data_IF_634307761920
#
_entry.id   IF_634307761920
#
_cell.length_a   1.000
_cell.length_b   1.000
_cell.length_c   1.000
_cell.angle_alpha   90.00
_cell.angle_beta   90.00
_cell.angle_gamma   90.00
#
_symmetry.space_group_name_H-M   'P 1'
#
loop_
_entity.id
_entity.type
_entity.pdbx_description
1 polymer ?
#
# COMPACT_ATOMS: atom_id res chain seq x y z
N UNK A 1 35.87 31.57 33.11
CA UNK A 1 34.78 30.36 33.21
C UNK A 1 33.53 29.99 32.86
N UNK A 2 32.68 31.44 32.43
CA UNK A 2 31.22 31.30 31.83
C UNK A 2 31.38 30.93 30.53
N UNK A 3 32.70 31.14 29.56
CA UNK A 3 32.99 30.92 27.58
C UNK A 3 33.00 29.40 28.10
N UNK A 4 33.69 28.76 28.99
CA UNK A 4 34.19 27.41 28.85
C UNK A 4 32.82 26.68 28.65
N UNK A 5 31.66 27.21 29.68
CA UNK A 5 30.70 26.15 30.37
C UNK A 5 29.98 26.14 29.05
N UNK A 6 29.96 27.33 28.58
CA UNK A 6 29.14 27.53 27.17
C UNK A 6 29.15 27.10 25.95
N UNK A 7 30.43 26.72 25.90
CA UNK A 7 31.17 25.67 24.74
C UNK A 7 31.10 24.45 24.64
N UNK A 8 31.20 23.77 26.34
CA UNK A 8 31.06 22.06 27.06
C UNK A 8 29.33 21.92 26.66
N UNK A 9 28.55 23.42 26.85
CA UNK A 9 26.82 22.80 26.95
C UNK A 9 26.50 22.47 24.74
N UNK A 10 27.09 23.82 24.05
CA UNK A 10 27.47 23.80 23.04
C UNK A 10 27.70 21.83 22.21
N UNK A 11 28.86 21.50 22.47
CA UNK A 11 29.26 20.12 22.18
C UNK A 11 28.90 19.33 22.62
N UNK A 12 27.99 19.08 23.91
CA UNK A 12 26.74 18.08 24.21
C UNK A 12 25.83 17.94 23.50
N UNK A 13 24.83 19.41 22.99
CA UNK A 13 23.87 19.22 22.37
C UNK A 13 24.62 18.43 21.17
N UNK A 14 25.39 19.08 20.59
CA UNK A 14 26.23 18.51 18.82
C UNK A 14 26.43 17.00 19.47
N UNK A 15 26.85 16.29 20.33
CA UNK A 15 26.28 15.16 20.38
C UNK A 15 25.20 13.80 20.76
N UNK A 16 23.69 14.87 20.77
CA UNK A 16 23.24 14.10 21.01
C UNK A 16 22.16 14.40 19.23
N UNK A 17 22.65 14.74 18.56
CA UNK A 17 22.45 15.06 17.11
C UNK A 17 23.02 14.05 16.27
N UNK A 18 24.16 13.42 16.62
CA UNK A 18 24.71 11.71 15.96
C UNK A 18 24.16 10.18 16.76
N UNK A 19 23.21 11.06 18.19
CA UNK A 19 21.94 9.35 17.80
C UNK A 19 21.01 9.21 17.27
N UNK A 20 20.79 10.10 16.34
CA UNK A 20 20.02 10.07 15.49
C UNK A 20 19.90 9.82 13.98
N UNK A 21 21.55 9.45 13.95
CA UNK A 21 21.98 9.50 12.66
C UNK A 21 22.29 7.35 12.84
N UNK A 22 21.51 6.61 12.99
CA UNK A 22 21.25 5.52 12.87
C UNK A 22 20.29 5.02 11.92
N UNK A 23 20.05 5.54 10.96
CA UNK A 23 18.90 5.54 9.82
C UNK A 23 17.68 4.86 10.11
N UNK A 24 16.88 5.66 10.17
CA UNK A 24 15.88 4.34 10.84
C UNK A 24 15.04 3.76 9.92
N UNK A 25 15.35 2.23 10.16
CA UNK A 25 14.84 1.22 9.24
C UNK A 25 13.73 0.26 10.10
N UNK A 26 12.83 0.06 8.92
CA UNK A 26 11.68 -1.07 9.45
C UNK A 26 11.21 -1.94 8.52
N UNK A 27 10.59 -2.55 9.11
CA UNK A 27 9.42 -3.56 8.13
C UNK A 27 7.72 -3.17 9.01
N UNK A 28 6.95 -2.73 7.65
CA UNK A 28 5.60 -3.04 8.29
C UNK A 28 4.97 -4.21 7.46
N UNK A 29 4.34 -4.68 8.22
CA UNK A 29 3.47 -5.93 8.02
C UNK A 29 1.53 -5.24 7.26
N UNK A 30 1.18 -5.27 6.38
CA UNK A 30 0.17 -5.32 6.21
C UNK A 30 -0.65 -6.06 5.92
N UNK A 31 -2.14 -5.85 5.66
CA UNK A 31 -3.01 -6.93 4.88
C UNK A 31 -4.02 -5.88 4.25
N UNK A 32 -4.67 -6.81 3.13
CA UNK A 32 -5.15 -6.11 2.73
C UNK A 32 -6.62 -6.86 2.44
N UNK A 33 -7.54 -6.22 2.30
CA UNK A 33 -9.18 -6.40 2.07
C UNK A 33 -9.73 -5.22 1.00
N UNK A 34 -10.91 -6.27 0.38
CA UNK A 34 -11.07 -5.62 -1.05
C UNK A 34 -12.72 -5.66 -0.62
N UNK A 35 -13.61 -4.64 -0.50
CA UNK A 35 -14.73 -5.02 -0.82
C UNK A 35 -15.51 -4.98 -1.76
N UNK A 36 -15.70 -6.16 -2.57
CA UNK A 36 -16.72 -6.57 -3.12
C UNK A 36 -18.19 -6.67 -3.41
N UNK A 37 -18.90 -5.46 -4.13
CA UNK A 37 -20.13 -5.25 -4.01
C UNK A 37 -20.20 -5.92 -5.87
N UNK A 38 -21.00 -7.39 -5.56
CA UNK A 38 -21.44 -7.61 -7.16
C UNK A 38 -22.98 -7.30 -6.87
N UNK A 39 -23.49 -6.05 -7.62
CA UNK A 39 -24.56 -6.39 -8.10
C UNK A 39 -25.64 -7.45 -9.25
N UNK A 40 -25.61 -8.24 -8.38
CA UNK A 40 -26.19 -9.35 -8.96
C UNK A 40 -27.59 -9.22 -8.94
N UNK A 41 -28.86 -9.12 -9.97
CA UNK A 41 -30.07 -9.22 -9.71
C UNK A 41 -31.24 -10.27 -8.42
N UNK A 42 -31.02 -9.62 -8.09
CA UNK A 42 -31.77 -9.77 -6.52
C UNK A 42 -32.82 -11.01 -6.67
N UNK A 43 -33.37 -10.93 -7.91
CA UNK A 43 -34.61 -12.07 -8.24
C UNK A 43 -34.07 -13.05 -8.16
N UNK A 44 -32.74 -13.43 -8.55
CA UNK A 44 -32.37 -15.08 -8.79
C UNK A 44 -31.58 -15.37 -7.53
N UNK A 45 -31.18 -14.64 -6.11
CA UNK A 45 -30.31 -15.19 -5.39
C UNK A 45 -31.02 -14.80 -3.94
N UNK A 46 -31.51 -15.83 -2.81
CA UNK A 46 -31.84 -15.35 -2.18
C UNK A 46 -30.49 -14.38 -0.63
N UNK A 47 -31.20 -13.24 -0.45
CA UNK A 47 -29.81 -12.35 0.39
C UNK A 47 -28.99 -12.90 1.72
N UNK A 48 -29.16 -14.11 1.69
CA UNK A 48 -28.56 -15.12 2.86
C UNK A 48 -27.42 -15.68 1.85
N UNK A 49 -27.48 -16.15 1.02
CA UNK A 49 -26.40 -16.76 -0.13
C UNK A 49 -25.68 -15.79 -0.89
N UNK A 50 -26.16 -14.27 -1.06
CA UNK A 50 -24.69 -13.78 -1.87
C UNK A 50 -24.57 -13.08 -0.17
N UNK A 51 -24.71 -12.94 0.79
CA UNK A 51 -23.86 -12.64 2.14
C UNK A 51 -22.62 -13.96 2.13
N UNK A 52 -23.16 -15.10 2.01
CA UNK A 52 -22.17 -16.25 2.21
C UNK A 52 -21.19 -16.19 1.52
N UNK A 53 -21.22 -15.87 -0.12
CA UNK A 53 -20.43 -15.96 -1.66
C UNK A 53 -19.96 -14.78 -1.14
N UNK A 54 -20.00 -13.09 -0.71
CA UNK A 54 -19.54 -12.40 -0.35
C UNK A 54 -18.66 -12.42 0.39
N UNK A 55 -18.52 -13.14 1.89
CA UNK A 55 -17.90 -14.07 2.85
C UNK A 55 -16.97 -14.61 2.82
N UNK A 56 -17.05 -15.67 1.41
CA UNK A 56 -16.32 -16.69 1.33
C UNK A 56 -15.36 -15.77 0.17
N UNK A 57 -15.53 -14.84 -0.44
CA UNK A 57 -14.70 -14.46 -1.62
C UNK A 57 -13.92 -13.08 -0.56
N UNK A 58 -14.38 -12.49 -0.46
CA UNK A 58 -13.69 -11.24 1.15
C UNK A 58 -12.46 -12.46 1.78
N UNK A 59 -12.62 -13.23 2.54
CA UNK A 59 -11.37 -14.18 2.95
C UNK A 59 -10.53 -14.69 2.40
N UNK A 60 -10.88 -14.98 0.98
CA UNK A 60 -10.11 -15.90 -0.09
C UNK A 60 -9.04 -14.24 -1.14
N UNK A 61 -9.65 -13.31 -1.21
CA UNK A 61 -8.66 -12.09 -1.42
C UNK A 61 -8.20 -11.27 -0.58
N UNK A 62 -7.98 -11.32 0.94
CA UNK A 62 -7.01 -11.10 1.72
C UNK A 62 -5.96 -11.35 1.41
N UNK A 63 -4.74 -10.57 1.11
CA UNK A 63 -3.65 -10.68 1.04
C UNK A 63 -2.54 -9.84 1.74
N UNK A 64 -1.61 -10.72 2.34
CA UNK A 64 -0.37 -10.24 3.14
C UNK A 64 0.71 -9.32 2.23
N UNK A 65 1.08 -8.01 3.15
CA UNK A 65 2.33 -7.73 2.17
C UNK A 65 3.13 -6.82 3.77
N UNK A 66 4.69 -7.16 3.19
CA UNK A 66 5.38 -6.10 3.83
C UNK A 66 6.22 -4.90 3.31
N UNK A 67 6.29 -3.85 4.00
CA UNK A 67 7.05 -2.68 3.47
C UNK A 67 8.48 -2.65 4.13
N UNK A 68 9.35 -3.01 3.69
CA UNK A 68 10.52 -2.75 3.94
C UNK A 68 11.23 -1.08 3.82
N UNK A 69 11.71 -0.70 4.64
CA UNK A 69 12.01 0.54 4.38
C UNK A 69 13.09 1.20 5.53
N UNK A 70 13.36 2.26 5.03
CA UNK A 70 14.50 3.32 5.44
C UNK A 70 13.83 4.82 5.04
N UNK A 71 14.29 5.72 5.60
CA UNK A 71 13.89 7.09 5.23
C UNK A 71 14.21 7.71 3.98
N UNK A 72 14.41 6.61 2.96
CA UNK A 72 14.55 7.48 1.59
C UNK A 72 13.87 6.26 0.64
N UNK A 73 14.31 4.84 1.34
CA UNK A 73 14.00 3.60 -0.04
C UNK A 73 12.91 2.40 0.61
N UNK A 74 12.29 2.04 -0.11
CA UNK A 74 11.47 1.22 0.46
C UNK A 74 11.14 0.25 -1.15
N UNK A 75 10.54 -1.43 -0.08
CA UNK A 75 10.52 -2.36 -0.73
C UNK A 75 8.98 -2.75 0.00
N UNK A 76 8.06 -2.74 -1.45
CA UNK A 76 6.72 -3.36 -0.88
C UNK A 76 6.73 -5.06 -2.06
N UNK A 77 6.11 -5.97 -0.90
CA UNK A 77 6.06 -7.16 -1.38
C UNK A 77 4.95 -8.00 -1.28
N UNK A 78 4.16 -8.45 -1.95
CA UNK A 78 3.71 -9.72 -1.26
C UNK A 78 3.84 -10.57 -0.53
N UNK A 79 3.74 -10.94 0.31
CA UNK A 79 3.36 -12.28 1.00
C UNK A 79 3.52 -13.97 0.85
N UNK A 80 4.33 -14.53 0.18
CA UNK A 80 4.01 -15.52 -0.66
C UNK A 80 3.03 -16.26 0.27
N UNK A 81 1.54 -16.80 0.13
CA UNK A 81 0.97 -18.11 0.43
C UNK A 81 0.89 -19.12 0.22
N UNK A 82 0.65 -20.11 0.42
CA UNK A 82 0.56 -21.40 0.05
C UNK A 82 -0.95 -21.84 -0.52
N UNK A 83 -1.93 -21.14 -0.56
CA UNK A 83 -3.19 -20.66 -1.28
C UNK A 83 -3.15 -19.84 -2.28
N UNK A 84 -2.55 -19.12 -3.30
CA UNK A 84 -2.52 -18.61 -4.13
C UNK A 84 -2.86 -19.10 -5.35
N UNK A 85 -4.21 -19.86 -5.51
CA UNK A 85 -5.46 -20.12 -6.45
C UNK A 85 -6.09 -18.67 -6.98
N UNK A 86 -7.54 -18.85 -7.61
CA UNK A 86 -8.38 -18.37 -7.94
C UNK A 86 -9.16 -18.58 -7.16
N UNK A 87 -9.63 -17.26 -6.12
CA UNK A 87 -10.83 -17.25 -5.10
C UNK A 87 -11.75 -17.96 -5.96
N UNK A 88 -12.25 -18.63 -5.38
CA UNK A 88 -13.90 -19.74 -5.39
C UNK A 88 -14.95 -19.53 -4.63
N UNK A 89 -16.39 -18.79 -4.73
CA UNK A 89 -17.26 -19.06 -3.76
C UNK A 89 -18.50 -19.95 -4.52
N UNK A 90 -18.78 -20.61 -3.31
CA UNK A 90 -19.97 -21.30 -3.66
C UNK A 90 -21.52 -21.27 -2.49
N UNK A 91 -22.88 -21.16 -3.26
CA UNK A 91 -23.63 -21.56 -2.19
C UNK A 91 -25.29 -21.32 -3.28
N UNK A 92 -25.66 -22.31 -2.79
CA UNK A 92 -27.65 -22.34 -3.59
C UNK A 92 -27.12 -23.03 -4.87
N UNK A 93 -25.80 -23.85 -5.45
CA UNK A 93 -25.68 -24.90 -6.72
C UNK A 93 -24.94 -23.13 -7.75
N UNK A 94 -24.72 -22.06 -7.34
CA UNK A 94 -24.13 -21.56 -7.67
C UNK A 94 -22.53 -21.28 -7.34
N UNK A 95 -21.61 -21.48 -8.95
CA UNK A 95 -19.86 -21.01 -8.19
C UNK A 95 -19.21 -19.76 -8.69
N UNK A 96 -18.89 -19.16 -8.32
CA UNK A 96 -18.29 -17.68 -8.37
C UNK A 96 -16.81 -18.54 -8.77
N UNK A 97 -15.80 -17.66 -9.51
CA UNK A 97 -14.54 -18.05 -10.09
C UNK A 97 -13.83 -17.05 -9.90
N UNK A 98 -12.99 -16.21 -9.08
CA UNK A 98 -12.58 -15.08 -9.41
C UNK A 98 -10.66 -14.99 -9.84
N UNK A 99 -10.05 -14.98 -10.65
CA UNK A 99 -8.29 -15.23 -11.00
C UNK A 99 -7.76 -13.81 -10.62
N UNK A 100 -7.33 -14.00 -9.68
CA UNK A 100 -6.38 -13.21 -8.55
C UNK A 100 -4.96 -12.86 -9.03
N UNK A 101 -4.67 -13.90 -10.21
CA UNK A 101 -3.27 -13.52 -10.42
C UNK A 101 -2.12 -14.00 -9.36
N UNK A 102 -1.25 -14.65 -9.84
CA UNK A 102 0.12 -14.34 -9.29
C UNK A 102 0.71 -13.23 -9.07
N UNK A 103 0.26 -12.51 -8.24
CA UNK A 103 1.17 -10.92 -8.38
C UNK A 103 2.70 -10.86 -7.74
N UNK A 104 3.48 -12.20 -8.15
CA UNK A 104 5.06 -11.69 -7.72
C UNK A 104 5.43 -10.14 -8.18
N UNK A 105 5.11 -9.25 -7.07
CA UNK A 105 5.50 -8.15 -7.26
C UNK A 105 6.32 -7.63 -6.61
N UNK A 106 7.59 -7.48 -6.58
CA UNK A 106 8.13 -5.97 -6.07
C UNK A 106 8.33 -4.59 -6.54
N UNK A 107 7.66 -3.95 -6.01
CA UNK A 107 8.28 -2.30 -6.16
C UNK A 107 8.55 -1.36 -5.28
N UNK A 108 9.50 -1.61 -5.49
CA UNK A 108 10.69 -0.43 -5.19
C UNK A 108 10.62 0.88 -5.52
N UNK A 109 10.54 2.07 -4.37
CA UNK A 109 10.33 2.91 -4.22
C UNK A 109 11.72 3.77 -3.50
N UNK A 110 12.11 5.23 -4.02
CA UNK A 110 13.15 6.51 -4.01
C UNK A 110 11.73 7.25 -3.88
N UNK A 111 11.58 7.55 -2.53
CA UNK A 111 10.89 9.27 -2.14
C UNK A 111 11.91 10.19 -2.38
N UNK A 112 12.96 10.70 -2.14
CA UNK A 112 14.25 11.70 -2.08
C UNK A 112 13.72 11.78 -3.94
N UNK A 113 14.23 10.86 -4.96
CA UNK A 113 14.36 11.04 -6.14
C UNK A 113 12.61 10.98 -6.86
N UNK A 114 11.71 10.72 -6.49
CA UNK A 114 10.55 10.51 -6.63
C UNK A 114 10.18 9.00 -7.57
N UNK A 115 10.76 8.39 -8.04
CA UNK A 115 11.03 7.04 -8.72
C UNK A 115 10.70 6.04 -8.33
N UNK A 116 10.17 5.04 -9.07
CA UNK A 116 9.79 3.78 -9.04
C UNK A 116 10.45 2.88 -9.65
N UNK A 117 10.50 1.41 -9.37
CA UNK A 117 11.16 0.53 -10.09
C UNK A 117 10.25 -0.65 -9.53
N UNK A 118 9.41 -1.33 -10.30
CA UNK A 118 8.38 -2.27 -10.35
C UNK A 118 8.89 -3.36 -11.36
N UNK A 119 9.06 -4.90 -10.78
CA UNK A 119 9.27 -6.30 -11.16
C UNK A 119 7.29 -6.69 -11.85
N UNK A 120 7.32 -7.22 -12.91
CA UNK A 120 6.24 -7.53 -12.97
C UNK A 120 5.75 -8.59 -14.20
N UNK A 121 5.22 -9.35 -13.97
CA UNK A 121 5.14 -10.80 -15.00
C UNK A 121 3.80 -10.82 -15.77
N UNK A 122 4.12 -10.51 -16.82
CA UNK A 122 2.71 -10.40 -17.60
C UNK A 122 2.76 -11.79 -18.87
N UNK A 123 1.53 -12.59 -18.58
CA UNK A 123 1.51 -14.12 -19.19
C UNK A 123 3.42 -14.46 -19.70
N UNK A 124 3.94 -14.61 -18.66
CA UNK A 124 5.23 -15.73 -18.64
C UNK A 124 6.06 -14.50 -18.69
N UNK A 125 6.06 -12.78 -19.14
CA UNK A 125 7.34 -12.26 -19.72
C UNK A 125 7.27 -10.97 -18.32
N UNK A 126 8.35 -11.04 -18.24
CA UNK A 126 9.00 -10.34 -17.30
C UNK A 126 9.63 -8.73 -17.64
N UNK A 127 8.81 -7.89 -17.10
CA UNK A 127 9.25 -6.31 -17.65
C UNK A 127 9.49 -6.18 -15.90
N UNK A 128 10.65 -4.55 -16.08
CA UNK A 128 10.78 -3.65 -15.08
C UNK A 128 10.85 -2.55 -15.55
N UNK A 129 9.72 -1.84 -15.05
CA UNK A 129 8.78 -1.18 -14.93
C UNK A 129 9.71 0.28 -14.41
N UNK A 130 9.74 1.00 -14.96
CA UNK A 130 10.48 2.26 -14.39
C UNK A 130 9.83 3.89 -14.67
N UNK A 131 9.80 4.32 -13.30
CA UNK A 131 8.60 5.93 -13.92
C UNK A 131 8.33 6.47 -12.55
N UNK A 132 8.32 7.78 -12.57
CA UNK A 132 8.34 8.72 -11.60
C UNK A 132 7.03 8.48 -10.76
N UNK A 133 7.10 8.70 -9.43
CA UNK A 133 6.32 8.67 -8.03
C UNK A 133 5.54 9.85 -8.59
N UNK A 134 3.84 9.71 -8.61
CA UNK A 134 3.15 10.92 -8.63
C UNK A 134 2.84 11.12 -7.34
N UNK A 135 3.35 12.38 -6.99
CA UNK A 135 2.99 13.12 -5.77
C UNK A 135 1.49 13.57 -5.78
N UNK A 136 0.93 12.84 -4.46
CA UNK A 136 -0.16 13.34 -4.43
C UNK A 136 -0.39 14.55 -3.39
N UNK A 137 -1.37 15.34 -3.67
CA UNK A 137 -1.40 16.68 -3.05
C UNK A 137 -2.65 16.07 -1.56
N UNK A 138 -1.84 15.64 -0.68
CA UNK A 138 -2.30 15.60 0.65
C UNK A 138 -2.62 16.76 1.32
N UNK A 139 -4.15 16.70 1.86
CA UNK A 139 -5.36 17.57 2.92
C UNK A 139 -4.90 16.97 4.33
N UNK A 140 -4.52 17.46 5.09
CA UNK A 140 -4.31 16.84 6.21
C UNK A 140 -6.02 17.20 6.81
N UNK A 141 -5.98 16.62 8.00
CA UNK A 141 -7.18 16.69 9.06
C UNK A 141 -6.28 16.53 10.44
N UNK A 142 -7.46 17.04 11.25
CA UNK A 142 -7.01 16.98 12.64
C UNK A 142 -7.58 15.71 13.26
N UNK A 143 -8.38 14.72 12.71
CA UNK A 143 -8.70 13.39 13.08
C UNK A 143 -7.96 12.79 13.68
N UNK A 144 -8.02 11.73 14.50
CA UNK A 144 -6.69 11.07 14.80
C UNK A 144 -7.52 9.85 15.11
N UNK A 145 -6.95 8.59 15.15
CA UNK A 145 -7.30 7.16 15.53
C UNK A 145 -6.30 6.77 15.86
N UNK A 146 -6.59 5.04 16.89
CA UNK A 146 -5.70 3.95 17.39
C UNK A 146 -5.37 3.42 16.23
N UNK A 147 -4.43 3.13 15.71
CA UNK A 147 -3.68 1.92 15.26
C UNK A 147 -2.56 1.23 15.60
N UNK A 148 -3.02 -0.15 16.28
CA UNK A 148 -1.99 -0.57 16.99
C UNK A 148 -1.51 0.05 18.49
N UNK A 149 -0.37 0.25 18.35
CA UNK A 149 0.52 1.21 19.68
C UNK A 149 0.17 2.60 18.96
N UNK A 150 0.26 3.32 17.73
CA UNK A 150 0.20 4.10 17.31
C UNK A 150 -0.73 5.33 17.34
N UNK A 151 -0.79 6.69 17.04
CA UNK A 151 -1.61 7.61 16.78
C UNK A 151 -1.67 7.92 15.95
N UNK A 152 -2.89 7.48 14.76
CA UNK A 152 -2.66 8.04 13.34
C UNK A 152 -3.76 8.94 13.49
N UNK A 153 -2.86 10.30 12.21
CA UNK A 153 -3.87 11.28 11.74
C UNK A 153 -4.46 11.07 10.39
N UNK A 154 -5.06 11.36 10.01
CA UNK A 154 -6.48 11.32 8.91
C UNK A 154 -5.35 12.28 7.55
N UNK A 155 -5.60 11.59 6.67
CA UNK A 155 -5.09 12.77 5.48
C UNK A 155 -5.77 12.05 4.14
N UNK A 156 -6.45 13.30 3.58
CA UNK A 156 -7.22 12.45 2.19
C UNK A 156 -6.51 13.39 1.13
N UNK A 157 -6.66 12.41 -0.13
CA UNK A 157 -6.75 13.58 -1.41
C UNK A 157 -8.03 12.70 -2.33
N UNK A 158 -7.87 13.85 -3.25
CA UNK A 158 -9.05 12.85 -5.14
C UNK A 158 -8.01 12.87 -5.79
N UNK A 159 -8.28 12.27 -6.93
CA UNK A 159 -7.88 11.69 -8.47
C UNK A 159 -8.45 11.49 -9.11
N UNK A 160 -8.94 11.90 -10.29
CA UNK A 160 -9.34 11.51 -11.60
C UNK A 160 -8.49 10.73 -12.26
N UNK A 161 -9.84 9.21 -12.34
CA UNK A 161 -9.14 8.38 -13.25
C UNK A 161 -10.32 7.85 -14.70
N UNK A 162 -9.84 7.48 -15.45
CA UNK A 162 -10.27 7.16 -16.67
C UNK A 162 -11.21 5.57 -16.20
N UNK A 163 -12.13 5.53 -16.33
CA UNK A 163 -12.84 4.20 -16.52
C UNK A 163 -13.70 3.81 -17.48
N UNK A 164 -13.54 2.41 -17.53
CA UNK A 164 -15.04 2.11 -18.52
C UNK A 164 -16.09 1.86 -17.83
N UNK A 165 -17.14 2.00 -17.71
CA UNK A 165 -18.76 1.73 -17.79
C UNK A 165 -19.76 0.77 -19.30
N UNK A 166 -19.81 0.21 -18.51
CA UNK A 166 -20.90 -1.00 -19.58
C UNK A 166 -21.86 -0.97 -18.58
N UNK A 167 -23.27 -0.51 -19.54
CA UNK A 167 -24.46 -0.36 -19.11
C UNK A 167 -24.91 -1.24 -19.93
N UNK A 168 -26.49 -2.08 -19.41
CA UNK A 168 -27.24 -3.01 -19.47
C UNK A 168 -27.69 -2.20 -21.21
N UNK A 169 -27.73 -2.35 -22.27
CA UNK A 169 -28.48 -1.55 -23.65
C UNK A 169 -27.55 -1.12 -24.17
N UNK A 170 -25.81 -0.71 -24.04
CA UNK A 170 -25.22 -0.33 -25.05
C UNK A 170 -24.53 -0.98 -25.53
N UNK A 171 -24.20 -0.99 -26.66
CA UNK A 171 -23.25 -2.20 -27.93
C UNK A 171 -21.69 -1.40 -27.58
N UNK A 172 -21.67 -0.30 -27.01
CA UNK A 172 -20.40 0.27 -27.00
C UNK A 172 -20.17 0.02 -25.33
N UNK A 173 -18.46 0.04 -24.44
CA UNK A 173 -18.03 0.85 -23.65
C UNK A 173 -17.92 1.88 -23.54
N UNK A 174 -18.27 3.05 -22.61
CA UNK A 174 -18.22 4.39 -22.62
C UNK A 174 -17.45 4.69 -21.35
N UNK A 175 -15.95 4.88 -22.01
CA UNK A 175 -15.04 5.88 -21.39
C UNK A 175 -15.68 7.17 -20.13
N UNK A 176 -15.36 6.97 -19.26
CA UNK A 176 -15.88 8.26 -18.17
C UNK A 176 -14.53 8.32 -17.02
N UNK A 177 -14.17 9.91 -17.03
CA UNK A 177 -13.96 10.08 -15.50
C UNK A 177 -14.62 10.03 -14.67
N UNK A 178 -13.95 9.66 -13.73
CA UNK A 178 -14.55 8.92 -11.94
C UNK A 178 -13.71 9.62 -11.10
N UNK A 179 -13.96 10.24 -10.02
CA UNK A 179 -13.44 10.63 -8.76
C UNK A 179 -13.54 10.16 -8.38
N UNK A 180 -11.69 9.47 -8.08
CA UNK A 180 -11.77 8.96 -6.74
C UNK A 180 -11.09 9.81 -5.05
N UNK A 181 -11.74 9.29 -3.99
CA UNK A 181 -11.48 10.06 -2.92
C UNK A 181 -10.47 8.79 -2.32
N UNK A 182 -9.30 9.18 -2.04
CA UNK A 182 -8.44 8.02 -1.07
C UNK A 182 -8.18 8.46 0.33
N UNK A 183 -8.26 7.89 1.22
CA UNK A 183 -8.17 8.26 2.55
C UNK A 183 -6.87 7.30 3.31
N UNK A 184 -6.20 8.12 3.74
CA UNK A 184 -5.06 7.75 4.51
C UNK A 184 -5.05 8.23 5.90
N UNK A 185 -4.18 6.90 7.01
CA UNK A 185 -4.01 7.37 8.39
C UNK A 185 -2.32 6.91 8.47
N UNK A 186 -1.59 8.05 9.05
CA UNK A 186 -0.60 8.15 8.83
C UNK A 186 0.36 8.29 10.72
N UNK A 187 1.39 7.69 10.87
CA UNK A 187 1.86 7.79 12.23
C UNK A 187 3.31 8.72 11.95
N UNK A 188 3.23 9.97 12.79
CA UNK A 188 4.15 10.75 13.04
C UNK A 188 5.04 10.51 13.55
N UNK A 189 5.00 9.68 14.60
CA UNK A 189 5.57 8.75 15.56
C UNK A 189 6.97 8.07 14.57
N UNK A 190 6.50 7.77 13.61
CA UNK A 190 7.80 6.87 12.56
C UNK A 190 7.64 7.89 11.68
N UNK A 191 8.81 8.98 11.53
CA UNK A 191 9.13 10.02 10.31
C UNK A 191 9.80 9.46 9.33
N UNK A 192 9.01 8.75 8.46
CA UNK A 192 8.94 8.30 7.15
C UNK A 192 7.84 8.34 5.90
N UNK A 193 8.36 8.53 4.73
CA UNK A 193 7.23 9.05 4.04
C UNK A 193 7.07 7.77 3.34
N UNK A 194 6.57 6.57 3.54
CA UNK A 194 6.23 5.78 2.89
C UNK A 194 4.65 4.98 3.75
N UNK A 195 4.42 4.36 2.38
CA UNK A 195 3.29 3.43 2.67
C UNK A 195 3.19 2.33 1.51
N UNK A 196 2.24 1.63 1.52
CA UNK A 196 1.43 0.67 1.17
C UNK A 196 1.53 1.17 -0.25
N UNK A 197 1.99 -0.15 -1.56
CA UNK A 197 1.80 0.42 -2.60
C UNK A 197 2.56 1.78 -3.02
N UNK A 198 2.25 2.31 -4.18
CA UNK A 198 2.36 3.84 -4.46
C UNK A 198 2.46 4.88 -3.53
N UNK A 199 1.75 4.76 -2.55
CA UNK A 199 1.10 5.61 -1.55
C UNK A 199 2.28 6.14 -0.74
N UNK A 200 2.75 7.50 -0.73
CA UNK A 200 4.18 7.99 0.43
C UNK A 200 3.53 9.87 0.51
N UNK A 201 4.33 10.46 0.63
CA UNK A 201 4.30 12.02 0.48
C UNK A 201 3.95 12.38 2.35
N UNK A 202 2.78 11.33 3.04
CA UNK A 202 2.94 12.35 4.24
C UNK A 202 4.16 12.26 5.09
N UNK A 203 3.76 12.87 6.34
CA UNK A 203 4.92 13.34 7.70
C UNK A 203 5.07 12.47 8.21
N UNK A 204 4.74 10.70 7.86
CA UNK A 204 4.52 9.89 8.74
C UNK A 204 4.62 8.50 8.15
N UNK A 205 5.12 6.96 8.11
CA UNK A 205 4.49 6.18 8.36
C UNK A 205 3.14 6.18 7.36
N UNK A 206 2.18 5.27 6.55
CA UNK A 206 0.83 5.40 6.41
C UNK A 206 0.72 3.92 6.96
N UNK A 207 -0.19 3.80 7.65
CA UNK A 207 -0.38 2.68 8.74
C UNK A 207 -1.71 2.41 8.42
N UNK A 208 -2.78 3.09 7.32
CA UNK A 208 -3.98 2.49 6.24
C UNK A 208 -4.04 3.44 5.27
N UNK A 209 -4.77 2.70 4.02
CA UNK A 209 -4.89 3.59 3.28
C UNK A 209 -6.36 2.76 2.49
N UNK A 210 -7.30 3.49 2.27
CA UNK A 210 -8.58 3.29 1.75
C UNK A 210 -8.94 3.96 0.50
N UNK A 211 -9.09 3.04 -0.90
CA UNK A 211 -9.60 3.53 -1.80
C UNK A 211 -10.09 2.54 -2.87
N UNK A 212 -11.23 2.61 -3.58
CA UNK A 212 -11.71 2.06 -4.72
C UNK A 212 -12.65 1.15 -3.67
N UNK A 213 -12.54 0.81 -2.83
CA UNK A 213 -13.14 -0.74 -2.15
C UNK A 213 -12.26 -1.55 -1.56
N UNK A 214 -10.89 -1.33 -1.60
CA UNK A 214 -9.59 -1.67 -1.47
C UNK A 214 -8.97 -1.02 0.04
N UNK A 215 -8.91 -1.73 0.90
CA UNK A 215 -8.34 -1.23 2.47
C UNK A 215 -6.78 -1.87 2.40
N UNK A 216 -5.84 -1.46 2.56
CA UNK A 216 -4.63 -1.75 3.55
C UNK A 216 -4.21 -1.51 4.80
N UNK A 217 -4.26 -2.32 5.75
CA UNK A 217 -4.11 -2.07 7.47
C UNK A 217 -2.85 -2.30 7.51
N UNK A 218 -1.83 -1.80 8.42
CA UNK A 218 -0.97 -2.47 9.28
C UNK A 218 -1.52 -2.96 10.55
N UNK A 219 -0.63 -4.02 10.38
CA UNK A 219 -1.33 -5.02 11.51
C UNK A 219 -0.19 -5.52 12.70
N UNK A 220 1.53 -5.31 12.25
CA UNK A 220 3.11 -5.06 12.67
C UNK A 220 3.75 -4.21 11.97
N UNK A 221 4.51 -3.46 12.89
CA UNK A 221 5.58 -2.97 13.02
C UNK A 221 6.95 -3.32 13.31
N UNK A 222 8.12 -3.66 12.78
CA UNK A 222 9.43 -4.00 13.14
C UNK A 222 10.10 -2.77 12.95
N UNK A 223 10.86 -1.77 14.01
CA UNK A 223 11.86 -1.00 14.01
C UNK A 223 13.25 -1.19 14.15
N UNK A 224 14.09 -1.07 13.31
CA UNK A 224 15.82 -1.38 14.01
C UNK A 224 15.61 -2.73 14.16
N UNK A 225 15.19 -3.55 13.32
CA UNK A 225 15.67 -5.27 13.96
C UNK A 225 16.81 -5.59 13.98
N UNK A 226 17.46 -5.73 15.14
CA UNK A 226 18.88 -6.41 15.28
C UNK A 226 18.97 -7.79 14.84
N UNK A 227 18.48 -8.56 14.97
CA UNK A 227 18.20 -10.14 14.62
C UNK A 227 18.28 -10.19 13.22
N UNK A 228 17.61 -9.33 12.27
CA UNK A 228 17.31 -9.81 10.75
C UNK A 228 17.31 -8.15 10.43
N UNK A 229 18.37 -7.82 10.06
CA UNK A 229 18.63 -6.02 9.46
C UNK A 229 17.68 -6.09 8.19
N UNK A 230 16.91 -5.35 8.04
CA UNK A 230 16.22 -4.35 6.38
C UNK A 230 17.43 -4.67 5.99
N UNK A 231 17.07 -4.74 4.69
CA UNK A 231 17.87 -5.03 3.49
C UNK A 231 16.36 -4.71 2.26
N UNK A 232 17.05 -3.44 1.82
CA UNK A 232 16.23 -2.96 0.40
C UNK A 232 16.94 -2.98 -0.79
N UNK A 233 16.34 -4.30 -1.93
CA UNK A 233 16.99 -4.39 -3.03
C UNK A 233 16.49 -3.94 -4.19
N UNK A 234 17.01 -3.49 -5.01
CA UNK A 234 16.51 -2.51 -6.84
C UNK A 234 15.89 -4.00 -7.38
N UNK A 235 14.71 -3.90 -7.95
CA UNK A 235 14.53 -5.17 -8.35
C UNK A 235 14.92 -4.65 -10.22
N UNK A 236 15.96 -5.94 -10.64
CA UNK A 236 16.47 -5.67 -11.83
C UNK A 236 16.09 -6.82 -13.19
N UNK A 237 15.36 -7.71 -12.60
CA UNK A 237 14.53 -8.55 -13.74
C UNK A 237 13.43 -7.85 -14.82
N UNK A 238 13.84 -8.45 -15.94
CA UNK A 238 12.76 -8.08 -16.92
C UNK A 238 13.47 -7.49 -18.09
N UNK A 239 12.33 -6.89 -18.79
CA UNK A 239 12.48 -6.21 -20.29
C UNK A 239 11.98 -4.71 -19.59
N UNK A 240 13.25 -3.20 -19.56
CA UNK A 240 13.27 -2.26 -18.69
C UNK A 240 11.61 -1.28 -20.10
N UNK A 241 10.45 -1.10 -19.43
CA UNK A 241 9.73 -0.18 -20.28
C UNK A 241 8.54 0.80 -18.90
N UNK A 242 8.19 1.75 -19.82
CA UNK A 242 7.23 2.96 -18.81
C UNK A 242 6.14 2.35 -18.41
N UNK A 243 5.73 3.35 -17.56
CA UNK A 243 4.40 2.35 -17.29
C UNK A 243 3.16 2.84 -18.30
N UNK A 244 3.34 3.85 -19.32
CA UNK A 244 2.69 4.14 -20.34
C UNK A 244 3.08 3.08 -21.67
N UNK A 245 4.47 1.97 -21.86
CA UNK A 245 4.23 1.35 -22.69
C UNK A 245 3.55 -0.45 -22.33
#
# INVERSE_FOLDING_TARGET
MKIKLVLIAALSLFSMAHLFAQGLTGRAYYKSSSAFRFEMDSSKMAPEQMAEIQAQLKKQMEREYVLSFNPIESNWKQVESLGGGPATASSGGMQIVINTGSQDRVLYKNVADQTYEQEQDVMGKEFLIKDALEVAEWELSDETKKIGNYTAQKATYSRIIDSQRFSTGMTEMENVKDTIEVIAWFAPEIPVSHGPENYFGLPGLILEVQSQGRTFICEKIELNPSADPVVIEKPSKGKEITQAE
#
